data_IF_208852544797
#
_entry.id   IF_208852544797
#
_cell.length_a   1.000
_cell.length_b   1.000
_cell.length_c   1.000
_cell.angle_alpha   90.00
_cell.angle_beta   90.00
_cell.angle_gamma   90.00
#
_symmetry.space_group_name_H-M   'P 1'
#
loop_
_entity.id
_entity.type
_entity.pdbx_description
1 polymer ?
#
# COMPACT_ATOMS: atom_id res chain seq x y z
N UNK A 1 -9.97 0.40 3.62
CA UNK A 1 -9.36 -1.00 4.10
C UNK A 1 -8.14 -0.85 4.18
N UNK A 2 -7.17 -0.15 2.84
CA UNK A 2 -5.80 -0.09 2.97
C UNK A 2 -4.87 1.22 3.20
N UNK A 3 -5.39 1.69 4.06
CA UNK A 3 -4.38 2.55 4.37
C UNK A 3 -4.04 4.20 3.40
N UNK A 4 -4.75 4.11 2.58
CA UNK A 4 -4.62 4.64 1.71
C UNK A 4 -4.47 6.35 1.92
N UNK A 5 -3.44 7.17 1.67
CA UNK A 5 -3.46 8.60 1.79
C UNK A 5 -4.07 9.76 1.27
N UNK A 6 -4.59 10.58 1.40
CA UNK A 6 -5.71 11.29 0.77
C UNK A 6 -5.26 12.31 -0.01
N UNK A 7 -3.74 12.71 0.19
CA UNK A 7 -3.18 13.72 -0.97
C UNK A 7 -4.35 14.80 -0.43
N UNK A 8 -4.42 15.65 -1.65
CA UNK A 8 -5.52 16.47 -1.67
C UNK A 8 -7.05 16.19 -2.19
N UNK A 9 -7.47 14.86 -1.56
CA UNK A 9 -8.71 14.37 -1.56
C UNK A 9 -9.61 14.92 -0.49
N UNK A 10 -11.00 15.56 -1.22
CA UNK A 10 -11.46 16.12 0.24
C UNK A 10 -12.04 15.56 1.22
N UNK A 11 -12.24 14.39 0.40
CA UNK A 11 -13.11 13.08 0.70
C UNK A 11 -12.05 12.52 2.22
N UNK A 12 -11.95 13.08 3.21
CA UNK A 12 -10.73 12.48 4.24
C UNK A 12 -10.70 12.33 6.05
N UNK A 13 -10.45 11.84 6.70
CA UNK A 13 -10.13 11.73 8.04
C UNK A 13 -8.62 11.99 8.19
N UNK A 14 -8.44 12.68 9.99
CA UNK A 14 -7.36 12.63 10.36
C UNK A 14 -7.54 11.39 11.38
N UNK A 15 -5.84 10.74 11.29
CA UNK A 15 -6.04 9.66 11.99
C UNK A 15 -4.23 9.33 12.34
N UNK A 16 -4.09 9.39 13.49
CA UNK A 16 -3.00 8.50 13.64
C UNK A 16 -2.10 7.29 12.68
N UNK A 17 -0.79 7.65 12.68
CA UNK A 17 -0.45 6.22 11.88
C UNK A 17 1.11 6.21 12.94
N UNK A 18 2.02 5.41 12.25
CA UNK A 18 3.27 5.17 12.59
C UNK A 18 4.11 5.31 11.33
N UNK A 19 5.08 6.26 11.23
CA UNK A 19 6.06 6.40 10.07
C UNK A 19 7.46 5.90 10.03
N UNK A 20 7.92 5.66 9.53
CA UNK A 20 9.39 5.20 9.69
C UNK A 20 10.02 6.64 8.99
N UNK A 21 10.98 7.55 10.28
CA UNK A 21 11.75 8.21 9.65
C UNK A 21 13.14 8.31 9.96
N UNK A 22 14.24 8.35 9.37
CA UNK A 22 15.90 8.04 9.26
C UNK A 22 15.73 6.74 10.20
N UNK A 23 14.71 5.55 9.94
CA UNK A 23 14.84 4.39 10.52
C UNK A 23 14.29 4.00 12.02
N UNK A 24 13.89 5.40 12.62
CA UNK A 24 13.25 5.03 13.95
C UNK A 24 11.98 5.44 13.47
N UNK A 25 11.10 4.63 14.30
CA UNK A 25 9.23 4.78 14.14
C UNK A 25 9.07 6.15 14.83
N UNK A 26 8.00 6.77 14.58
CA UNK A 26 7.26 7.97 14.67
C UNK A 26 5.64 7.96 14.86
N UNK A 27 5.07 8.22 15.70
CA UNK A 27 3.55 8.53 15.74
C UNK A 27 3.28 9.74 15.19
N UNK A 28 2.54 9.81 14.43
CA UNK A 28 2.14 11.46 13.26
C UNK A 28 0.66 11.49 13.06
N UNK A 29 -0.19 12.58 12.97
CA UNK A 29 -0.97 12.19 12.06
C UNK A 29 -1.14 12.76 10.83
N UNK A 30 -1.86 11.63 10.22
CA UNK A 30 -1.77 12.09 8.84
C UNK A 30 -3.33 11.76 8.09
N UNK A 31 -3.75 12.44 6.99
CA UNK A 31 -4.97 12.23 6.21
C UNK A 31 -4.96 11.13 5.49
N UNK A 32 -6.55 10.19 5.70
CA UNK A 32 -6.35 8.76 5.13
C UNK A 32 -7.95 9.12 3.99
N UNK A 33 -8.06 8.78 2.96
CA UNK A 33 -8.93 8.92 2.12
C UNK A 33 -10.16 7.65 2.97
N UNK A 34 -11.11 8.56 2.98
CA UNK A 34 -12.63 8.11 3.75
C UNK A 34 -12.73 7.37 2.49
N UNK A 35 -14.01 5.94 2.14
CA UNK A 35 -14.51 5.19 1.21
C UNK A 35 -15.70 5.07 1.94
N UNK A 36 -16.82 5.26 1.04
CA UNK A 36 -18.86 4.85 1.23
C UNK A 36 -18.57 2.96 1.56
N UNK A 37 -17.56 2.26 1.37
CA UNK A 37 -17.68 0.96 1.35
C UNK A 37 -16.18 0.30 0.86
N UNK A 38 -16.46 -0.85 1.10
CA UNK A 38 -15.49 -1.76 1.15
C UNK A 38 -14.47 -1.76 -0.79
N UNK A 39 -15.73 -2.19 -1.33
CA UNK A 39 -16.04 -2.27 -2.56
C UNK A 39 -14.97 -1.17 -3.01
N UNK A 40 -15.24 -0.09 -2.79
CA UNK A 40 -14.65 1.25 -3.16
C UNK A 40 -13.24 1.75 -2.83
N UNK A 41 -12.70 1.27 -1.82
CA UNK A 41 -11.66 1.46 -1.03
C UNK A 41 -10.73 0.20 -1.81
N UNK A 42 -11.05 -1.36 -2.42
CA UNK A 42 -10.44 -2.44 -2.98
C UNK A 42 -10.05 -1.47 -4.54
N UNK A 43 -11.64 -0.84 -5.19
CA UNK A 43 -11.09 -0.22 -6.32
C UNK A 43 -10.36 0.67 -6.44
N UNK A 44 -10.17 1.93 -5.29
CA UNK A 44 -9.63 2.99 -5.23
C UNK A 44 -7.69 2.07 -5.04
N UNK A 45 -8.06 1.15 -4.31
CA UNK A 45 -6.53 0.72 -4.09
C UNK A 45 -5.73 0.19 -5.33
N UNK A 46 -6.59 -1.06 -5.99
CA UNK A 46 -6.19 -1.95 -7.36
C UNK A 46 -5.96 -0.36 -8.44
N UNK A 47 -6.64 1.32 -8.65
CA UNK A 47 -6.02 1.72 -9.86
C UNK A 47 -5.06 2.62 -9.17
N UNK A 48 -4.33 2.54 -8.15
CA UNK A 48 -3.13 2.82 -7.51
C UNK A 48 -2.51 2.05 -7.82
N UNK A 49 -2.66 1.21 -7.94
CA UNK A 49 -1.35 0.03 -8.46
C UNK A 49 -1.36 0.05 -9.74
N UNK A 50 -2.41 0.48 -10.54
CA UNK A 50 -2.75 0.51 -12.40
C UNK A 50 -2.24 1.38 -12.54
N UNK A 51 -2.21 2.72 -11.73
CA UNK A 51 -2.02 4.00 -12.51
C UNK A 51 -1.10 4.46 -11.97
N UNK A 52 -0.40 4.32 -10.95
CA UNK A 52 0.83 4.89 -9.85
C UNK A 52 0.02 6.32 -9.31
N UNK A 53 1.29 7.19 -8.75
CA UNK A 53 0.84 8.52 -8.08
C UNK A 53 0.43 9.64 -9.48
N UNK A 54 -0.05 10.32 -9.27
CA UNK A 54 -0.09 12.03 -9.67
C UNK A 54 1.54 12.45 -10.25
N UNK A 55 2.65 12.07 -9.66
CA UNK A 55 3.87 12.72 -9.67
C UNK A 55 4.54 11.38 -9.97
N UNK A 56 3.91 9.96 -10.14
CA UNK A 56 4.62 9.10 -10.57
C UNK A 56 4.25 7.85 -11.22
N UNK A 57 3.02 8.51 -12.56
CA UNK A 57 2.09 7.32 -12.77
C UNK A 57 2.95 5.82 -13.16
N UNK A 58 4.02 5.32 -13.21
CA UNK A 58 4.59 3.50 -13.73
C UNK A 58 4.86 3.44 -12.01
N UNK A 59 5.03 4.50 -11.22
CA UNK A 59 5.35 3.80 -9.19
C UNK A 59 5.57 2.07 -9.19
N UNK A 60 4.35 1.79 -9.37
CA UNK A 60 3.96 0.77 -9.20
C UNK A 60 3.53 -0.49 -10.38
N UNK A 61 4.01 0.05 -11.59
CA UNK A 61 4.28 -1.10 -12.73
C UNK A 61 4.86 -2.19 -12.31
N UNK A 62 6.34 -2.81 -11.57
CA UNK A 62 6.45 -3.48 -11.75
C UNK A 62 5.88 -4.64 -10.44
N UNK A 63 4.94 -4.08 -10.08
CA UNK A 63 4.33 -5.14 -8.78
C UNK A 63 2.84 -5.75 -9.16
N UNK A 64 2.54 -4.78 -10.71
CA UNK A 64 1.64 -5.81 -11.56
C UNK A 64 2.68 -6.54 -12.79
N UNK A 65 3.87 -6.28 -13.18
CA UNK A 65 4.46 -7.09 -14.14
C UNK A 65 5.39 -8.47 -13.26
N UNK A 66 4.93 -8.54 -12.50
CA UNK A 66 5.40 -10.21 -11.53
C UNK A 66 4.43 -10.72 -11.21
N UNK A 67 4.37 -12.04 -11.62
CA UNK A 67 3.88 -13.28 -11.12
C UNK A 67 3.68 -14.44 -9.59
N UNK A 68 5.02 -13.44 -9.01
CA UNK A 68 5.38 -14.08 -7.91
C UNK A 68 5.34 -12.53 -6.71
N UNK A 69 4.18 -13.54 -5.62
CA UNK A 69 3.88 -12.29 -4.44
C UNK A 69 4.85 -11.86 -3.97
N UNK A 70 6.55 -12.31 -3.63
CA UNK A 70 7.75 -11.95 -2.95
C UNK A 70 8.01 -10.77 -3.94
N UNK A 71 8.31 -10.76 -4.88
CA UNK A 71 8.82 -9.74 -6.09
C UNK A 71 7.59 -8.48 -6.02
N UNK A 72 6.60 -8.47 -6.03
CA UNK A 72 4.94 -8.07 -6.02
C UNK A 72 5.14 -7.33 -4.09
N UNK A 73 5.60 -7.60 -3.40
CA UNK A 73 5.69 -6.96 -2.19
C UNK A 73 7.31 -6.20 -1.89
N UNK A 74 8.17 -7.00 -2.59
CA UNK A 74 9.31 -6.11 -3.16
C UNK A 74 9.57 -4.73 -3.83
N UNK A 75 8.26 -4.90 -4.92
CA UNK A 75 7.86 -3.63 -5.77
C UNK A 75 7.33 -2.84 -5.16
N UNK A 76 6.12 -3.13 -4.04
CA UNK A 76 5.57 -2.46 -3.31
C UNK A 76 6.38 -0.89 -2.30
N UNK A 77 7.13 -1.78 -1.93
CA UNK A 77 7.98 -1.45 -1.22
C UNK A 77 9.63 -0.49 -1.81
N UNK A 78 9.67 -1.12 -2.69
CA UNK A 78 10.67 0.11 -3.97
C UNK A 78 10.02 0.78 -4.27
N UNK A 79 8.57 1.01 -4.01
CA UNK A 79 7.39 1.88 -4.90
C UNK A 79 7.21 3.05 -3.96
N UNK A 80 7.59 3.07 -2.84
CA UNK A 80 7.22 3.47 -1.56
C UNK A 80 5.88 3.76 -0.89
N UNK A 81 5.01 2.67 -0.95
CA UNK A 81 3.93 2.40 -0.42
C UNK A 81 3.82 2.49 0.97
N UNK A 82 4.76 1.97 1.87
CA UNK A 82 4.74 2.17 3.23
C UNK A 82 6.29 3.03 3.80
N UNK A 83 6.66 3.71 4.79
CA UNK A 83 7.96 4.14 5.16
C UNK A 83 8.91 2.88 6.06
N UNK A 84 7.86 1.91 6.54
CA UNK A 84 8.70 0.57 7.12
C UNK A 84 9.37 0.02 6.38
N UNK A 85 10.92 -0.15 6.87
CA UNK A 85 11.73 -1.09 6.11
C UNK A 85 11.99 -1.97 5.65
N UNK A 86 10.79 -2.76 6.75
CA UNK A 86 10.63 -4.52 6.82
C UNK A 86 8.90 -4.83 5.86
N UNK A 87 8.24 -3.69 5.43
CA UNK A 87 7.09 -3.78 4.93
C UNK A 87 7.21 -5.26 3.79
N UNK A 88 7.97 -5.50 2.99
CA UNK A 88 7.80 -6.68 2.10
C UNK A 88 7.86 -7.37 2.75
N UNK A 89 8.39 -7.63 3.76
CA UNK A 89 8.80 -8.80 4.51
C UNK A 89 7.58 -9.50 5.12
N UNK A 90 7.35 -8.65 6.10
CA UNK A 90 5.56 -8.27 6.42
C UNK A 90 4.25 -8.80 5.60
N UNK A 91 4.57 -8.48 4.15
CA UNK A 91 3.71 -8.51 3.67
C UNK A 91 3.57 -10.18 3.32
N UNK A 92 4.83 -10.89 2.83
CA UNK A 92 5.00 -12.01 2.39
C UNK A 92 5.30 -13.27 3.93
N UNK A 93 5.64 -12.62 5.09
CA UNK A 93 5.12 -13.29 5.95
C UNK A 93 3.53 -13.61 6.18
N UNK A 94 2.97 -12.54 5.99
CA UNK A 94 1.31 -13.39 6.43
C UNK A 94 1.01 -13.68 5.05
N UNK A 95 1.64 -13.71 3.67
CA UNK A 95 0.51 -14.37 2.35
C UNK A 95 1.10 -16.08 2.78
N UNK A 96 2.43 -16.23 3.45
CA UNK A 96 2.62 -17.70 3.84
C UNK A 96 2.11 -17.83 5.44
N UNK A 97 1.83 -17.30 6.32
CA UNK A 97 1.07 -17.47 7.71
C UNK A 97 -0.27 -17.92 7.10
N UNK A 98 -0.85 -17.30 6.22
CA UNK A 98 -2.31 -17.47 5.76
C UNK A 98 -2.71 -18.16 4.71
N UNK A 99 -1.61 -18.94 3.67
CA UNK A 99 -1.86 -19.25 2.84
C UNK A 99 -2.02 -18.80 1.42
N UNK A 100 -2.50 -17.41 1.40
CA UNK A 100 -3.02 -16.29 0.41
C UNK A 100 -2.66 -16.33 -1.19
N UNK A 101 -1.52 -17.13 -1.02
CA UNK A 101 -1.65 -17.37 -2.52
C UNK A 101 -2.41 -18.25 -3.19
N UNK A 102 -3.15 -18.55 -2.34
CA UNK A 102 -3.90 -20.20 -3.12
C UNK A 102 -5.31 -19.25 -3.84
N UNK A 103 -5.37 -18.04 -3.72
CA UNK A 103 -6.55 -17.49 -4.23
C UNK A 103 -5.71 -16.98 -5.70
N UNK A 104 -4.18 -16.92 -6.41
CA UNK A 104 -4.18 -16.10 -7.33
C UNK A 104 -3.91 -17.08 -8.35
N UNK A 105 -4.87 -18.06 -8.13
CA UNK A 105 -4.92 -19.30 -9.38
C UNK A 105 -6.40 -19.67 -9.59
#
# INVERSE_FOLDING_TARGET
MFGVKAGENPQKVSLYTDEYVNGKRVHVRQNFRVYNSWEDSVRAHTQLIVNGTSDQPNRYAQVRNTKNYRDAAKALQKGGYATDPEYAKKIIQLIEKHNLHKYDT
#
